data_IF_921295328149
#
_entry.id   IF_921295328149
#
_cell.length_a   1.000
_cell.length_b   1.000
_cell.length_c   1.000
_cell.angle_alpha   90.00
_cell.angle_beta   90.00
_cell.angle_gamma   90.00
#
_symmetry.space_group_name_H-M   'P 1'
#
loop_
_entity.id
_entity.type
_entity.pdbx_description
1 polymer ?
#
# COMPACT_ATOMS: atom_id res chain seq x y z
N UNK A 1 -28.06 -26.75 51.62
CA UNK A 1 -27.80 -25.34 51.63
C UNK A 1 -26.24 -25.16 51.68
N UNK A 2 -25.78 -24.02 51.18
CA UNK A 2 -24.31 -23.71 50.63
C UNK A 2 -23.73 -24.83 49.36
N UNK A 3 -23.28 -24.15 48.58
CA UNK A 3 -23.05 -22.63 48.28
C UNK A 3 -22.58 -22.59 46.52
N UNK A 4 -22.92 -22.07 45.22
CA UNK A 4 -22.39 -22.24 43.92
C UNK A 4 -21.44 -21.02 44.27
N UNK A 5 -20.33 -21.68 43.27
CA UNK A 5 -19.01 -20.68 42.82
C UNK A 5 -19.38 -19.94 41.75
N UNK A 6 -19.32 -18.47 42.09
CA UNK A 6 -19.76 -17.44 40.97
C UNK A 6 -18.89 -17.69 39.99
N UNK A 7 -18.92 -17.26 38.73
CA UNK A 7 -17.93 -16.41 37.39
C UNK A 7 -16.74 -16.58 37.49
N UNK A 8 -16.39 -17.16 36.76
CA UNK A 8 -14.91 -16.04 36.01
C UNK A 8 -14.96 -15.70 34.71
N UNK A 9 -15.90 -15.29 33.54
CA UNK A 9 -15.58 -14.50 32.68
C UNK A 9 -14.32 -14.03 32.31
N UNK A 10 -13.68 -14.49 31.69
CA UNK A 10 -12.35 -14.25 31.28
C UNK A 10 -12.68 -13.82 29.25
N UNK A 11 -13.16 -12.99 29.67
CA UNK A 11 -13.27 -12.02 28.10
C UNK A 11 -11.77 -11.32 28.14
N UNK A 12 -10.78 -12.02 27.27
CA UNK A 12 -9.73 -11.25 26.62
C UNK A 12 -9.57 -11.88 25.55
N UNK A 13 -10.19 -12.14 24.32
CA UNK A 13 -9.58 -11.88 22.85
C UNK A 13 -8.36 -10.74 22.77
N UNK A 14 -7.45 -11.23 23.06
CA UNK A 14 -6.40 -10.94 22.57
C UNK A 14 -6.67 -10.80 21.04
N UNK A 15 -6.56 -10.03 20.29
CA UNK A 15 -6.60 -9.30 19.26
C UNK A 15 -5.45 -8.87 19.08
N UNK A 16 -4.42 -10.11 18.47
CA UNK A 16 -3.44 -9.50 18.17
C UNK A 16 -3.12 -7.96 17.13
N UNK A 17 -2.78 -7.38 18.01
CA UNK A 17 -2.38 -5.65 17.21
C UNK A 17 -1.04 -6.66 16.25
N UNK A 18 -1.56 -6.19 14.95
CA UNK A 18 -1.44 -6.46 13.74
C UNK A 18 -0.31 -4.98 13.68
N UNK A 19 1.00 -4.96 14.05
CA UNK A 19 1.72 -4.00 13.98
C UNK A 19 1.75 -3.52 12.67
N UNK A 20 0.73 -2.56 12.77
CA UNK A 20 0.56 -1.69 11.43
C UNK A 20 2.02 -1.22 10.61
N UNK A 21 2.16 -2.18 9.83
CA UNK A 21 3.43 -2.15 9.10
C UNK A 21 3.81 -0.52 8.35
N UNK A 22 3.34 0.27 9.10
CA UNK A 22 3.54 2.24 8.53
C UNK A 22 5.03 1.62 7.24
N UNK A 23 5.33 1.63 6.08
CA UNK A 23 6.36 2.30 5.23
C UNK A 23 6.19 3.55 5.13
N UNK A 24 7.57 4.16 4.45
CA UNK A 24 7.41 5.66 3.31
C UNK A 24 7.00 4.91 2.05
N UNK A 25 5.74 5.60 1.92
CA UNK A 25 5.13 5.35 0.36
C UNK A 25 6.00 5.89 -0.58
N UNK A 26 6.12 7.51 -0.31
CA UNK A 26 6.86 8.77 -1.37
C UNK A 26 7.19 9.39 -0.85
N UNK A 27 7.83 10.16 -1.03
CA UNK A 27 8.61 11.57 -0.40
C UNK A 27 8.25 13.03 -1.65
N UNK A 28 7.54 14.17 -0.86
CA UNK A 28 7.30 15.42 -1.75
C UNK A 28 7.83 16.79 -1.28
N UNK A 29 8.13 17.39 -2.33
CA UNK A 29 8.82 18.63 -2.42
C UNK A 29 7.79 19.53 -1.78
N UNK A 30 6.80 19.31 -2.64
CA UNK A 30 5.48 20.33 -2.58
C UNK A 30 4.38 19.93 -1.43
N UNK A 31 4.09 21.11 -0.83
CA UNK A 31 3.39 20.98 0.14
C UNK A 31 1.77 20.26 0.24
N UNK A 32 1.22 21.08 -0.95
CA UNK A 32 0.03 20.63 -1.10
C UNK A 32 -0.14 19.47 -2.13
N UNK A 33 0.80 19.16 -3.15
CA UNK A 33 0.59 17.67 -3.38
C UNK A 33 0.97 16.75 -2.75
N UNK A 34 1.87 16.60 -1.65
CA UNK A 34 1.45 15.44 -0.59
C UNK A 34 0.23 15.54 0.33
N UNK A 35 -0.13 16.41 0.55
CA UNK A 35 -1.45 16.51 1.47
C UNK A 35 -2.42 16.09 0.82
N UNK A 36 -2.43 16.24 -0.93
CA UNK A 36 -3.48 15.59 -1.88
C UNK A 36 -3.23 14.26 -1.86
N UNK A 37 -1.69 13.68 -1.74
CA UNK A 37 -0.94 12.65 -1.29
C UNK A 37 -2.23 11.94 -0.68
N UNK A 38 -1.80 12.27 0.60
CA UNK A 38 -2.49 11.87 1.89
C UNK A 38 -4.01 11.61 2.17
N UNK A 39 -4.61 12.67 0.98
CA UNK A 39 -6.63 12.47 1.08
C UNK A 39 -6.28 10.40 0.33
N UNK A 40 -5.70 10.17 -0.32
CA UNK A 40 -5.55 9.25 -1.58
C UNK A 40 -5.55 8.14 -0.75
N UNK A 41 -4.67 7.75 0.36
CA UNK A 41 -4.22 6.48 0.99
C UNK A 41 -5.34 5.92 1.61
N UNK A 42 -5.47 4.56 1.77
CA UNK A 42 -6.20 4.33 2.64
C UNK A 42 -5.70 3.44 3.95
N UNK A 43 -6.17 3.21 4.88
CA UNK A 43 -5.48 2.81 6.52
C UNK A 43 -4.44 3.36 7.03
N UNK A 44 -4.17 3.13 7.81
CA UNK A 44 -2.82 3.96 8.79
C UNK A 44 -1.95 4.51 7.59
N UNK A 45 -1.72 6.05 7.79
CA UNK A 45 -1.57 7.17 7.28
C UNK A 45 -0.91 7.85 7.95
N UNK A 46 0.37 8.56 7.48
CA UNK A 46 1.17 10.04 8.14
C UNK A 46 1.91 10.61 7.30
N UNK A 47 1.51 11.88 7.16
CA UNK A 47 2.36 13.12 6.92
C UNK A 47 3.52 13.57 8.05
N UNK A 48 4.84 13.07 7.61
CA UNK A 48 6.15 14.27 7.97
C UNK A 48 6.76 15.03 7.32
N UNK A 49 6.99 16.29 8.26
CA UNK A 49 7.57 17.07 7.37
C UNK A 49 9.34 16.72 8.08
N UNK A 50 10.12 16.79 7.30
CA UNK A 50 11.24 16.54 7.21
C UNK A 50 11.90 18.39 7.01
N UNK A 51 13.13 18.47 7.36
CA UNK A 51 13.90 19.40 6.98
C UNK A 51 15.71 19.39 6.88
N UNK A 52 16.18 19.05 5.54
CA UNK A 52 17.16 18.78 5.36
C UNK A 52 17.94 20.00 4.47
N UNK A 53 18.74 20.42 5.87
CA UNK A 53 20.01 21.83 5.41
C UNK A 53 19.10 23.85 4.62
N UNK A 54 18.82 23.06 3.16
CA UNK A 54 17.66 24.02 2.60
C UNK A 54 16.30 23.35 1.91
N UNK A 55 16.07 22.56 2.35
CA UNK A 55 14.57 21.96 1.24
C UNK A 55 13.66 21.74 2.65
N UNK A 56 12.21 21.61 2.82
CA UNK A 56 11.42 21.31 3.14
C UNK A 56 10.77 19.87 2.65
N UNK A 57 11.13 18.65 2.94
CA UNK A 57 10.12 17.83 1.99
C UNK A 57 8.73 17.00 3.23
N UNK A 58 8.25 16.73 2.50
CA UNK A 58 6.66 15.69 3.30
C UNK A 58 7.01 14.37 2.71
N UNK A 59 7.22 13.54 3.99
CA UNK A 59 7.23 12.25 3.69
C UNK A 59 6.39 11.54 3.72
N UNK A 60 5.47 10.88 2.75
CA UNK A 60 4.42 10.42 2.94
C UNK A 60 4.22 8.96 3.63
N UNK A 61 3.95 8.41 4.97
CA UNK A 61 4.19 7.05 5.23
C UNK A 61 2.97 6.27 5.36
N UNK A 62 2.80 5.32 5.22
CA UNK A 62 1.38 4.69 5.06
C UNK A 62 1.67 2.79 5.02
N UNK A 63 0.51 2.09 5.19
CA UNK A 63 0.10 0.71 4.86
C UNK A 63 0.94 0.46 3.23
N UNK A 64 1.71 -0.25 3.15
CA UNK A 64 2.00 -0.83 1.78
C UNK A 64 1.33 -1.35 1.07
N UNK A 65 0.84 -1.06 -0.24
CA UNK A 65 -0.17 -2.25 -0.88
C UNK A 65 -0.43 -1.67 -2.23
N UNK A 66 -0.45 -2.65 -2.77
CA UNK A 66 -0.88 -2.06 -4.44
C UNK A 66 -2.37 -0.98 -5.01
N UNK A 67 -3.12 -1.08 -3.64
CA UNK A 67 -4.21 -0.56 -3.59
C UNK A 67 -3.58 0.96 -3.63
N UNK A 68 -2.99 1.58 -2.93
CA UNK A 68 -2.41 2.20 -2.30
C UNK A 68 -1.60 3.13 -3.10
N UNK A 69 -0.72 2.20 -4.00
CA UNK A 69 0.53 2.93 -4.36
C UNK A 69 -0.21 3.28 -6.52
N UNK A 70 -1.80 2.54 -6.17
CA UNK A 70 -2.42 2.83 -7.31
C UNK A 70 -3.38 3.93 -7.19
N UNK A 71 -3.45 4.26 -5.71
CA UNK A 71 -4.00 5.57 -6.18
C UNK A 71 -3.35 6.84 -5.91
N UNK A 72 -1.89 6.42 -5.73
CA UNK A 72 -1.10 7.58 -5.45
C UNK A 72 -0.43 7.35 -7.30
N UNK A 73 -0.57 6.80 -8.01
CA UNK A 73 -0.41 6.69 -9.55
C UNK A 73 1.39 5.79 -9.57
N UNK A 74 1.58 5.02 -8.70
CA UNK A 74 2.78 4.73 -8.54
C UNK A 74 2.68 3.74 -9.71
N UNK A 75 4.73 3.67 -9.77
CA UNK A 75 5.22 2.06 -10.52
C UNK A 75 4.22 1.68 -11.98
N UNK A 76 3.40 2.84 -12.32
CA UNK A 76 3.00 2.39 -14.08
C UNK A 76 1.66 1.33 -13.59
N UNK A 77 1.08 1.13 -12.07
CA UNK A 77 -0.31 0.56 -12.16
C UNK A 77 -1.37 0.73 -13.05
N UNK A 78 -1.85 2.31 -13.52
CA UNK A 78 -2.53 2.49 -13.53
C UNK A 78 -2.45 1.96 -15.22
N UNK A 79 -1.30 1.69 -16.03
CA UNK A 79 -1.35 1.40 -17.32
C UNK A 79 -1.10 -0.12 -17.23
N UNK A 80 -0.61 -0.51 -16.40
CA UNK A 80 -0.76 -2.29 -16.11
C UNK A 80 -2.08 -3.10 -15.93
N UNK A 81 -3.15 -2.02 -15.20
CA UNK A 81 -4.39 -2.34 -15.11
C UNK A 81 -5.10 -2.39 -16.53
N UNK A 82 -4.98 -1.28 -17.25
CA UNK A 82 -5.50 -1.31 -18.55
C UNK A 82 -4.76 -2.51 -19.77
N UNK A 83 -3.79 -2.63 -19.68
CA UNK A 83 -3.11 -3.76 -19.95
C UNK A 83 -3.55 -5.66 -19.63
N UNK A 84 -3.12 -5.88 -18.51
CA UNK A 84 -4.41 -6.86 -17.62
C UNK A 84 -5.76 -6.65 -18.14
N UNK A 85 -6.44 -5.91 -18.53
CA UNK A 85 -7.94 -5.72 -18.99
C UNK A 85 -7.85 -6.11 -20.34
N UNK A 86 -7.19 -5.68 -21.37
CA UNK A 86 -7.24 -6.28 -22.81
C UNK A 86 -6.86 -7.37 -22.93
N UNK A 87 -5.82 -8.07 -21.93
CA UNK A 87 -5.86 -9.16 -21.93
C UNK A 87 -6.33 -9.85 -21.64
N UNK A 88 -7.04 -9.87 -20.32
CA UNK A 88 -8.58 -10.75 -19.77
C UNK A 88 -9.73 -10.79 -20.87
N UNK A 89 -10.14 -9.39 -21.33
CA UNK A 89 -10.91 -9.66 -22.71
C UNK A 89 -10.25 -10.00 -24.39
N UNK A 90 -9.54 -10.89 -24.16
CA UNK A 90 -8.97 -11.23 -25.43
C UNK A 90 -8.26 -10.49 -26.32
N UNK A 91 -8.20 -9.21 -26.02
CA UNK A 91 -7.86 -8.25 -26.98
C UNK A 91 -6.45 -8.37 -27.26
N UNK A 92 -5.91 -7.32 -28.56
CA UNK A 92 -4.71 -6.94 -28.41
C UNK A 92 -4.04 -6.25 -27.17
N UNK A 93 -2.67 -6.29 -26.51
CA UNK A 93 -2.22 -5.57 -25.90
C UNK A 93 -0.38 -5.57 -26.31
N UNK A 94 -0.13 -4.60 -25.75
CA UNK A 94 1.61 -4.44 -25.70
C UNK A 94 1.64 -5.35 -24.81
N UNK A 95 2.68 -6.87 -25.30
CA UNK A 95 2.79 -7.72 -24.40
C UNK A 95 4.83 -7.25 -23.78
N UNK A 96 5.14 -6.54 -24.71
CA UNK A 96 6.46 -6.04 -24.38
C UNK A 96 6.59 -5.05 -23.16
N UNK A 97 5.51 -3.94 -23.10
CA UNK A 97 5.54 -3.30 -21.96
C UNK A 97 4.95 -3.76 -20.70
N UNK A 98 3.34 -4.61 -20.89
CA UNK A 98 3.36 -5.84 -19.86
C UNK A 98 4.31 -6.52 -18.83
N UNK A 99 5.78 -7.40 -19.74
CA UNK A 99 6.14 -7.72 -19.25
C UNK A 99 7.43 -6.85 -18.27
N UNK A 100 7.84 -6.02 -19.06
CA UNK A 100 8.63 -4.80 -18.25
C UNK A 100 8.02 -4.16 -17.71
N UNK A 101 6.76 -4.18 -17.04
CA UNK A 101 5.85 -3.42 -16.20
C UNK A 101 6.03 -4.67 -14.60
N UNK A 102 5.81 -5.60 -15.05
CA UNK A 102 5.70 -7.05 -13.87
C UNK A 102 6.99 -6.89 -13.43
N UNK A 103 8.44 -7.29 -14.35
CA UNK A 103 9.27 -7.61 -14.08
C UNK A 103 9.67 -6.25 -12.96
N UNK A 104 9.82 -4.74 -13.29
CA UNK A 104 9.74 -3.54 -12.09
C UNK A 104 8.60 -3.79 -11.16
N UNK A 105 7.86 -4.54 -11.30
CA UNK A 105 7.27 -4.74 -10.24
C UNK A 105 7.68 -6.01 -8.87
N UNK A 106 8.19 -6.96 -9.50
CA UNK A 106 8.96 -8.31 -9.00
C UNK A 106 9.96 -7.03 -7.74
N UNK A 107 10.55 -6.75 -8.14
CA UNK A 107 11.75 -6.01 -7.27
C UNK A 107 10.44 -4.44 -6.51
N UNK A 108 9.53 -4.47 -6.90
CA UNK A 108 8.80 -3.17 -5.62
C UNK A 108 8.20 -4.16 -4.75
N UNK A 109 7.27 -5.28 -5.05
CA UNK A 109 7.04 -6.20 -4.11
C UNK A 109 7.91 -7.07 -2.90
N UNK A 110 9.53 -7.07 -3.45
CA UNK A 110 10.42 -7.05 -2.76
C UNK A 110 10.80 -6.38 -1.70
N UNK A 111 10.74 -4.81 -2.11
CA UNK A 111 11.28 -4.13 -1.19
C UNK A 111 10.30 -3.44 -0.37
N UNK A 112 8.69 -4.00 -0.58
CA UNK A 112 7.29 -3.64 0.36
C UNK A 112 7.02 -5.21 1.02
N UNK A 113 7.72 -5.91 0.57
CA UNK A 113 7.10 -7.63 1.29
C UNK A 113 5.36 -7.96 0.52
N UNK A 114 5.30 -7.26 -0.07
CA UNK A 114 3.83 -7.53 -1.00
C UNK A 114 4.01 -9.11 -2.17
N UNK A 115 3.15 -9.82 -2.16
CA UNK A 115 2.79 -10.52 -3.66
C UNK A 115 2.39 -9.83 -4.82
N UNK A 116 3.03 -10.19 -5.38
CA UNK A 116 1.99 -9.45 -6.97
C UNK A 116 0.78 -10.60 -7.44
N UNK A 117 -0.15 -9.98 -7.37
CA UNK A 117 -1.31 -10.87 -8.14
C UNK A 117 -2.00 -11.64 -8.93
N UNK A 118 -1.78 -13.12 -8.92
CA UNK A 118 -1.67 -14.13 -9.95
C UNK A 118 -2.47 -13.27 -11.32
N UNK A 119 -3.11 -12.52 -11.08
CA UNK A 119 -4.42 -12.22 -12.42
C UNK A 119 -3.36 -11.21 -13.31
N UNK A 120 -2.54 -10.43 -12.71
CA UNK A 120 -1.27 -9.74 -13.02
C UNK A 120 -0.66 -10.42 -14.16
N UNK A 121 -0.11 -11.13 -13.83
CA UNK A 121 1.13 -12.58 -14.61
C UNK A 121 0.87 -12.64 -15.86
#
# INVERSE_FOLDING_TARGET
MQLLPISRSMSASQKSSTVLIMKLLNTYEDKDEAEVALTKVQGPKRLATERDDNQVIYNLFGEPSWGNFYRLGMFQLPELQMLVAQRQNGQAYDEKKHREIITMLQYVAGSFELEIPAHWI
#
